data_IF_752171665942
#
_entry.id   IF_752171665942
#
_cell.length_a   1.000
_cell.length_b   1.000
_cell.length_c   1.000
_cell.angle_alpha   90.00
_cell.angle_beta   90.00
_cell.angle_gamma   90.00
#
_symmetry.space_group_name_H-M   'P 1'
#
loop_
_entity.id
_entity.type
_entity.pdbx_description
1 polymer ?
#
# COMPACT_ATOMS: atom_id res chain seq x y z
N UNK A 1 -12.09 5.86 26.82
CA UNK A 1 -11.54 6.20 25.56
C UNK A 1 -10.14 5.56 25.46
N UNK A 2 -10.29 4.54 24.94
CA UNK A 2 -8.68 3.65 24.92
C UNK A 2 -7.49 4.64 24.22
N UNK A 3 -6.86 5.10 24.40
CA UNK A 3 -5.85 5.51 23.32
C UNK A 3 -5.22 4.74 22.47
N UNK A 4 -5.06 3.94 21.64
CA UNK A 4 -4.20 3.29 20.63
C UNK A 4 -3.09 4.03 20.80
N UNK A 5 -1.63 3.08 21.11
CA UNK A 5 -0.46 3.26 20.67
C UNK A 5 -0.05 4.28 19.67
N UNK A 6 0.31 5.03 19.75
CA UNK A 6 0.34 6.01 18.22
C UNK A 6 1.29 5.53 17.39
N UNK A 7 1.98 4.06 17.14
CA UNK A 7 1.95 3.58 16.13
C UNK A 7 1.01 2.73 15.68
N UNK A 8 0.48 2.75 16.27
CA UNK A 8 -1.04 1.95 15.97
C UNK A 8 -1.54 2.47 14.50
N UNK A 9 -1.60 3.71 14.68
CA UNK A 9 -1.97 4.87 13.80
C UNK A 9 -1.72 5.07 12.88
N UNK A 10 -0.21 5.05 12.46
CA UNK A 10 0.38 4.79 11.14
C UNK A 10 0.36 3.47 10.18
N UNK A 11 0.17 2.23 10.50
CA UNK A 11 -0.25 1.54 10.13
C UNK A 11 -1.40 1.34 9.00
N UNK A 12 -2.74 2.50 9.40
CA UNK A 12 -3.46 3.46 8.59
C UNK A 12 -3.06 3.44 7.32
N UNK A 13 -1.83 3.74 7.12
CA UNK A 13 -1.61 4.99 6.29
C UNK A 13 -0.69 4.34 4.98
N UNK A 14 0.20 3.68 5.38
CA UNK A 14 1.23 3.12 4.61
C UNK A 14 0.33 2.24 3.87
N UNK A 15 -0.45 2.15 3.83
CA UNK A 15 -1.49 0.81 3.55
C UNK A 15 -2.53 1.58 2.95
N UNK A 16 -2.56 2.67 2.39
CA UNK A 16 -3.61 3.26 1.09
C UNK A 16 -3.26 2.93 -0.10
N UNK A 17 -2.34 2.58 -0.24
CA UNK A 17 -1.71 1.91 -1.56
C UNK A 17 -2.12 0.42 -1.20
N UNK A 18 -2.00 -0.06 -0.08
CA UNK A 18 -2.09 -1.30 0.42
C UNK A 18 -2.85 -1.25 1.31
N UNK A 19 -4.48 -1.52 1.43
CA UNK A 19 -5.42 -1.32 2.30
C UNK A 19 -5.35 -2.29 3.51
N UNK A 20 -4.94 -1.85 4.51
CA UNK A 20 -4.55 -2.62 5.46
C UNK A 20 -4.96 -1.99 7.07
N UNK A 21 -5.66 -2.55 7.78
CA UNK A 21 -6.21 -2.23 8.61
C UNK A 21 -6.08 -3.04 10.30
N UNK A 22 -5.01 -2.94 11.13
CA UNK A 22 -4.70 -3.61 12.16
C UNK A 22 -4.95 -3.20 13.30
N UNK A 23 -6.06 -4.02 13.94
CA UNK A 23 -6.68 -3.76 15.67
C UNK A 23 -5.67 -4.79 16.43
N UNK A 24 -4.99 -4.55 17.26
CA UNK A 24 -4.39 -5.06 18.30
C UNK A 24 -4.42 -4.51 19.54
N UNK A 25 -5.15 -5.25 20.45
CA UNK A 25 -5.06 -4.64 22.05
C UNK A 25 -4.30 -5.58 22.58
N UNK A 26 -3.45 -5.18 23.39
CA UNK A 26 -2.59 -5.86 24.95
C UNK A 26 -1.62 -5.14 25.26
N UNK A 27 -2.00 -5.31 26.73
CA UNK A 27 -1.29 -4.13 27.89
C UNK A 27 -0.23 -5.12 28.46
N UNK A 28 0.87 -4.70 28.81
CA UNK A 28 2.31 -5.04 29.19
C UNK A 28 3.77 -4.50 29.55
N UNK A 29 4.35 -3.77 29.84
CA UNK A 29 5.44 -3.73 30.63
C UNK A 29 6.80 -4.77 29.95
N UNK A 30 7.29 -4.08 28.48
CA UNK A 30 8.47 -4.68 27.97
C UNK A 30 8.45 -3.81 27.37
N UNK A 31 9.90 -3.71 26.92
CA UNK A 31 10.50 -3.55 25.77
C UNK A 31 9.91 -4.01 24.56
N UNK A 32 8.45 -3.42 24.30
CA UNK A 32 7.98 -4.54 22.90
C UNK A 32 8.28 -4.45 21.56
N UNK A 33 9.27 -5.34 20.98
CA UNK A 33 8.87 -5.27 19.67
C UNK A 33 7.29 -5.59 19.67
N UNK A 34 6.98 -5.04 18.52
CA UNK A 34 5.41 -5.55 18.21
C UNK A 34 5.64 -6.03 17.25
N UNK A 35 4.79 -7.27 16.98
CA UNK A 35 4.64 -8.52 16.15
C UNK A 35 3.38 -8.72 15.27
N UNK A 36 2.93 -8.12 14.59
CA UNK A 36 1.47 -7.55 13.43
C UNK A 36 1.33 -9.40 12.21
N UNK A 37 0.31 -10.13 12.53
CA UNK A 37 0.08 -10.98 10.98
C UNK A 37 -1.12 -10.50 10.16
N UNK A 38 -0.92 -10.20 9.03
CA UNK A 38 -1.99 -10.08 8.60
C UNK A 38 -2.60 -10.56 7.38
N UNK A 39 -3.42 -10.97 7.21
CA UNK A 39 -4.13 -11.56 6.24
C UNK A 39 -5.57 -10.60 5.49
N UNK A 40 -5.66 -11.12 3.87
CA UNK A 40 -6.56 -10.56 3.39
C UNK A 40 -7.30 -11.35 2.40
N UNK A 41 -8.18 -11.04 1.20
CA UNK A 41 -8.66 -11.45 0.38
C UNK A 41 -9.28 -10.24 -0.65
N UNK A 42 -9.14 -9.91 -1.50
CA UNK A 42 -9.64 -8.80 -1.86
C UNK A 42 -10.33 -9.36 -4.01
N UNK A 43 -10.87 -8.58 -4.49
CA UNK A 43 -11.85 -9.13 -5.30
C UNK A 43 -11.06 -8.26 -6.43
N UNK A 44 -9.94 -7.37 -6.30
CA UNK A 44 -9.12 -7.07 -7.24
C UNK A 44 -7.92 -6.76 -6.39
N UNK A 45 -6.76 -6.78 -6.95
CA UNK A 45 -5.51 -6.25 -6.34
C UNK A 45 -4.96 -5.11 -7.47
N UNK A 46 -5.01 -3.99 -6.79
CA UNK A 46 -5.23 -2.02 -7.33
C UNK A 46 -4.19 -1.83 -6.82
N UNK A 47 -2.91 -1.31 -7.90
CA UNK A 47 -1.87 -0.68 -6.94
C UNK A 47 -1.49 0.75 -8.00
N UNK A 48 -1.87 1.73 -7.27
CA UNK A 48 -2.16 3.18 -8.43
C UNK A 48 -2.75 2.94 -9.39
N UNK A 49 -3.50 2.68 -9.04
CA UNK A 49 -5.16 2.79 -9.67
C UNK A 49 -5.34 1.63 -10.87
N UNK A 50 -4.10 1.00 -10.74
CA UNK A 50 -3.67 -0.48 -12.07
C UNK A 50 -4.05 -1.74 -11.19
N UNK A 51 -4.64 -2.48 -12.18
CA UNK A 51 -4.97 -4.20 -11.51
C UNK A 51 -3.66 -4.56 -11.82
N UNK A 52 -3.57 -5.40 -10.72
CA UNK A 52 -2.32 -6.16 -10.53
C UNK A 52 -2.43 -8.08 -10.49
N UNK A 53 -3.81 -7.92 -10.10
CA UNK A 53 -4.25 -9.45 -10.12
C UNK A 53 -5.64 -9.85 -11.62
N UNK A 54 -5.14 -8.66 -12.68
CA UNK A 54 -5.96 -8.99 -13.77
C UNK A 54 -7.57 -9.11 -13.82
N UNK A 55 -8.39 -8.35 -12.62
CA UNK A 55 -9.22 -8.40 -12.36
C UNK A 55 -9.57 -9.17 -11.64
N UNK A 56 -8.98 -9.74 -10.84
CA UNK A 56 -9.21 -11.32 -10.39
C UNK A 56 -9.08 -11.01 -9.23
N UNK A 57 -9.47 -12.32 -8.15
CA UNK A 57 -9.50 -12.18 -6.58
C UNK A 57 -7.94 -12.39 -6.40
N UNK A 58 -7.34 -11.60 -5.29
CA UNK A 58 -6.57 -12.10 -5.28
C UNK A 58 -6.24 -12.40 -3.25
N UNK A 59 -5.23 -12.82 -3.17
CA UNK A 59 -4.86 -13.42 -1.37
C UNK A 59 -3.60 -12.66 -1.29
N UNK A 60 -3.57 -11.69 0.09
CA UNK A 60 -2.53 -11.25 0.69
C UNK A 60 -2.13 -11.46 1.78
N UNK A 61 -1.12 -11.29 2.09
CA UNK A 61 -0.43 -11.43 3.79
C UNK A 61 0.75 -11.11 4.20
N UNK A 62 0.74 -10.22 5.35
CA UNK A 62 2.12 -9.65 5.50
C UNK A 62 2.27 -10.14 6.97
N UNK A 63 3.63 -9.61 7.06
CA UNK A 63 4.11 -9.83 8.63
C UNK A 63 5.42 -8.58 8.82
N UNK A 64 4.80 -7.73 9.34
CA UNK A 64 5.13 -6.81 10.57
C UNK A 64 5.84 -6.72 11.92
N UNK A 65 6.94 -5.84 11.71
CA UNK A 65 7.78 -5.73 13.37
C UNK A 65 8.15 -3.79 13.69
N UNK A 66 7.73 -3.82 14.44
CA UNK A 66 7.80 -2.49 14.81
C UNK A 66 8.52 -2.29 16.52
N UNK A 67 9.16 -1.17 16.51
CA UNK A 67 9.43 -1.27 18.12
C UNK A 67 9.25 0.43 18.81
N UNK A 68 9.31 0.28 19.77
CA UNK A 68 9.64 2.22 20.64
C UNK A 68 10.52 2.76 19.81
N UNK A 69 11.70 2.80 19.46
CA UNK A 69 12.55 3.88 19.13
C UNK A 69 11.84 4.48 17.61
N UNK A 70 10.54 4.03 16.94
CA UNK A 70 10.08 4.16 15.39
C UNK A 70 10.46 3.56 14.73
N UNK A 71 11.51 2.18 15.21
CA UNK A 71 12.05 1.38 13.83
C UNK A 71 10.78 0.66 13.25
N UNK A 72 10.54 0.10 12.48
CA UNK A 72 9.37 -0.71 11.69
C UNK A 72 10.40 -1.26 10.45
N UNK A 73 9.63 -2.91 10.48
CA UNK A 73 9.90 -3.31 8.88
C UNK A 73 9.02 -4.38 8.68
N UNK A 74 8.92 -5.30 7.59
CA UNK A 74 7.79 -6.66 7.26
C UNK A 74 8.32 -6.72 5.74
N UNK A 75 6.96 -7.88 5.50
CA UNK A 75 7.24 -8.83 4.40
C UNK A 75 5.81 -8.86 3.90
N UNK A 76 5.31 -8.39 3.13
CA UNK A 76 4.36 -8.76 2.26
C UNK A 76 3.94 -9.35 0.91
N UNK A 77 3.15 -10.25 0.96
CA UNK A 77 3.04 -10.52 -0.43
C UNK A 77 1.64 -10.70 -0.90
N UNK A 78 1.42 -11.25 -2.34
CA UNK A 78 -0.01 -10.85 -2.82
C UNK A 78 0.18 -11.90 -3.64
N UNK A 79 -0.82 -12.79 -4.36
CA UNK A 79 -1.06 -13.17 -6.15
C UNK A 79 -0.64 -12.15 -6.62
N UNK A 80 -1.05 -12.12 -7.92
CA UNK A 80 -0.70 -11.38 -8.82
C UNK A 80 -1.12 -11.88 -10.25
N UNK A 81 -1.25 -11.12 -11.54
CA UNK A 81 -1.63 -11.74 -12.24
C UNK A 81 -1.16 -10.92 -13.21
N UNK A 82 0.66 -10.25 -13.52
CA UNK A 82 0.50 -9.55 -14.44
C UNK A 82 1.27 -10.43 -15.51
N UNK A 83 1.10 -10.56 -16.88
CA UNK A 83 1.52 -10.60 -17.55
C UNK A 83 1.79 -9.94 -18.89
N UNK A 84 3.02 -10.14 -19.10
CA UNK A 84 3.92 -9.72 -20.50
C UNK A 84 4.65 -10.70 -21.45
N UNK A 85 3.63 -10.40 -22.57
CA UNK A 85 3.65 -11.42 -23.44
C UNK A 85 3.07 -13.27 -22.73
N UNK A 86 4.53 -14.27 -22.96
CA UNK A 86 4.39 -15.22 -22.39
C UNK A 86 4.42 -15.20 -21.12
N UNK A 87 5.01 -14.18 -20.51
CA UNK A 87 5.44 -14.43 -19.01
C UNK A 87 4.15 -13.92 -18.23
N UNK A 88 4.04 -15.15 -17.21
CA UNK A 88 2.89 -15.05 -16.48
C UNK A 88 4.21 -14.39 -14.92
N UNK A 89 3.45 -13.43 -13.94
CA UNK A 89 3.78 -13.20 -12.65
C UNK A 89 2.95 -13.33 -12.01
N UNK A 90 3.05 -14.64 -11.03
CA UNK A 90 1.62 -14.79 -9.64
C UNK A 90 1.56 -14.78 -8.55
N UNK A 91 2.88 -13.95 -8.43
CA UNK A 91 3.61 -13.60 -6.97
C UNK A 91 4.26 -12.45 -7.28
N UNK A 92 3.55 -11.30 -5.78
CA UNK A 92 4.41 -10.22 -5.26
C UNK A 92 5.12 -10.51 -3.85
N UNK A 93 6.55 -10.24 -3.97
CA UNK A 93 6.64 -10.04 -2.36
C UNK A 93 7.78 -8.81 -1.95
N UNK A 94 6.76 -8.08 -1.25
CA UNK A 94 7.87 -6.82 -1.04
C UNK A 94 8.46 -7.11 0.60
N UNK A 95 9.80 -6.39 0.42
CA UNK A 95 10.48 -6.22 2.00
C UNK A 95 10.85 -4.88 1.96
N UNK A 96 9.97 -4.25 3.52
CA UNK A 96 10.63 -2.99 3.72
C UNK A 96 11.23 -2.66 5.07
N UNK A 97 11.81 -1.58 5.32
CA UNK A 97 12.18 -1.25 6.47
C UNK A 97 12.25 0.41 6.97
N UNK A 98 11.89 0.81 7.67
CA UNK A 98 11.92 2.00 7.62
C UNK A 98 12.06 2.64 9.22
N UNK A 99 11.46 4.26 9.39
CA UNK A 99 11.89 5.05 10.72
C UNK A 99 10.35 5.69 10.69
N UNK A 100 9.78 6.18 11.70
CA UNK A 100 9.15 6.50 11.91
C UNK A 100 9.02 7.85 12.90
N UNK A 101 8.89 8.73 13.01
CA UNK A 101 8.64 9.95 14.29
C UNK A 101 7.33 10.46 14.16
N UNK A 102 7.05 10.79 15.71
CA UNK A 102 5.73 11.74 15.71
C UNK A 102 6.12 13.02 16.64
N UNK A 103 5.86 13.74 16.32
CA UNK A 103 5.67 15.44 16.81
C UNK A 103 4.61 15.49 17.87
N UNK A 104 4.91 16.59 18.90
CA UNK A 104 4.01 17.06 20.05
C UNK A 104 3.05 17.55 19.13
N UNK A 105 2.80 18.22 18.08
CA UNK A 105 1.89 18.99 17.13
C UNK A 105 0.82 18.04 16.14
N UNK A 106 0.67 16.49 16.35
CA UNK A 106 -0.30 15.92 15.48
C UNK A 106 0.31 15.89 14.13
N UNK A 107 1.96 16.09 13.68
CA UNK A 107 2.61 16.03 13.08
C UNK A 107 3.43 14.44 13.06
N UNK A 108 3.95 13.91 11.99
CA UNK A 108 4.73 12.87 12.00
C UNK A 108 5.24 12.64 10.69
N UNK A 109 6.45 11.87 10.48
CA UNK A 109 6.85 11.84 9.15
C UNK A 109 7.53 10.49 9.30
N UNK A 110 7.75 9.71 8.26
CA UNK A 110 8.17 8.06 8.34
C UNK A 110 9.57 8.20 6.78
N UNK A 111 10.23 7.52 6.83
CA UNK A 111 10.95 7.09 5.92
C UNK A 111 10.98 5.55 5.29
N UNK A 112 10.79 5.17 4.44
CA UNK A 112 11.16 3.90 4.12
C UNK A 112 12.13 3.55 2.92
N UNK A 113 12.67 2.45 3.31
CA UNK A 113 13.14 1.69 1.58
C UNK A 113 12.19 0.43 1.31
N UNK A 114 11.46 0.09 0.39
CA UNK A 114 11.07 -0.68 -0.10
C UNK A 114 11.37 -1.54 -1.41
N UNK A 115 11.87 -2.66 -1.42
CA UNK A 115 11.81 -3.76 -2.58
C UNK A 115 10.54 -4.80 -2.89
N UNK A 116 10.44 -4.24 -4.06
CA UNK A 116 9.47 -5.17 -4.53
C UNK A 116 10.12 -5.89 -5.17
N UNK A 117 9.61 -7.53 -5.22
CA UNK A 117 10.04 -8.99 -6.28
C UNK A 117 9.16 -9.28 -6.41
N UNK A 118 9.53 -9.89 -7.78
CA UNK A 118 8.72 -11.01 -8.53
C UNK A 118 8.94 -12.15 -8.92
N UNK A 119 8.94 -12.70 -8.06
CA UNK A 119 9.70 -14.44 -7.86
C UNK A 119 8.38 -15.11 -9.24
N UNK A 120 9.35 -16.16 -9.69
CA UNK A 120 8.84 -17.29 -10.71
C UNK A 120 9.41 -16.37 -12.33
N UNK A 121 9.04 -17.04 -13.75
CA UNK A 121 9.49 -15.92 -14.83
C UNK A 121 10.51 -17.01 -15.00
N UNK A 122 11.09 -17.06 -16.79
CA UNK A 122 12.24 -17.69 -17.48
C UNK A 122 13.43 -16.98 -17.22
N UNK A 123 13.61 -15.98 -15.94
CA UNK A 123 15.06 -15.78 -15.82
C UNK A 123 15.47 -14.61 -16.70
N UNK A 124 14.78 -14.61 -17.63
CA UNK A 124 15.76 -13.14 -18.54
C UNK A 124 15.13 -11.58 -18.48
N UNK A 125 14.44 -11.32 -17.68
CA UNK A 125 13.83 -10.21 -17.13
C UNK A 125 13.71 -10.17 -15.88
N UNK A 126 14.49 -9.16 -14.82
CA UNK A 126 14.00 -8.82 -13.52
C UNK A 126 12.88 -7.63 -13.49
N UNK A 127 11.47 -7.90 -12.67
CA UNK A 127 11.24 -7.11 -12.34
C UNK A 127 11.12 -6.54 -11.31
N UNK A 128 12.17 -6.73 -10.39
CA UNK A 128 12.74 -6.75 -8.88
C UNK A 128 12.79 -4.80 -9.20
N UNK A 129 12.80 -3.86 -7.86
CA UNK A 129 13.16 -2.84 -8.32
C UNK A 129 13.42 -2.43 -6.54
N UNK A 130 13.93 -1.43 -6.55
CA UNK A 130 13.82 -0.66 -4.73
C UNK A 130 13.30 0.82 -4.96
N UNK A 131 12.04 1.06 -4.09
CA UNK A 131 11.59 2.45 -3.99
C UNK A 131 12.21 2.97 -2.61
N UNK A 132 12.41 4.33 -2.30
CA UNK A 132 12.08 5.40 -1.49
C UNK A 132 11.17 6.13 -1.27
N UNK A 133 10.27 6.15 0.12
CA UNK A 133 9.03 6.63 0.43
C UNK A 133 9.50 7.43 1.68
N UNK A 134 8.29 8.41 1.14
CA UNK A 134 8.42 9.52 2.44
C UNK A 134 7.19 10.12 2.75
N UNK A 135 6.83 9.86 4.08
CA UNK A 135 5.04 10.08 4.01
C UNK A 135 5.42 11.08 5.47
N UNK A 136 4.49 12.23 5.58
CA UNK A 136 4.48 13.24 6.22
C UNK A 136 3.02 12.98 6.53
N UNK A 137 2.44 12.95 7.98
CA UNK A 137 0.98 12.87 8.45
C UNK A 137 0.77 13.95 8.84
N UNK A 138 -0.50 14.55 9.10
CA UNK A 138 -1.28 15.39 9.95
C UNK A 138 -2.68 14.96 10.90
N UNK A 139 -2.71 15.06 12.05
CA UNK A 139 -3.90 14.65 12.86
C UNK A 139 -4.23 13.16 13.01
N UNK A 140 -3.63 12.08 12.33
CA UNK A 140 -3.60 11.06 11.42
C UNK A 140 -5.03 11.23 11.02
N UNK A 141 -5.06 11.76 9.92
CA UNK A 141 -6.33 12.11 8.89
C UNK A 141 -5.91 12.55 8.06
N UNK A 142 -4.19 13.45 7.72
CA UNK A 142 -4.17 13.85 6.21
C UNK A 142 -2.56 13.12 5.75
N UNK A 143 -2.34 13.26 5.15
CA UNK A 143 -1.43 12.51 4.66
C UNK A 143 -0.73 12.14 3.04
N UNK A 144 0.46 13.08 3.33
CA UNK A 144 1.31 13.72 1.84
C UNK A 144 2.45 12.47 1.96
N UNK A 145 2.49 11.64 0.79
CA UNK A 145 4.08 10.84 0.07
C UNK A 145 3.82 10.99 -0.98
N UNK A 146 5.65 10.87 -0.51
CA UNK A 146 6.55 11.04 -2.40
C UNK A 146 7.61 9.44 -2.44
N UNK A 147 7.49 8.59 -3.32
CA UNK A 147 8.03 7.75 -3.92
C UNK A 147 9.04 8.08 -5.04
N UNK A 148 9.97 7.18 -4.95
CA UNK A 148 11.46 7.22 -5.95
C UNK A 148 12.05 6.19 -5.97
N UNK A 149 11.65 5.50 -7.55
CA UNK A 149 12.77 4.40 -7.77
C UNK A 149 13.81 5.16 -8.72
N UNK A 150 14.78 4.14 -8.82
CA UNK A 150 15.62 4.71 -10.31
C UNK A 150 15.95 3.49 -11.30
N UNK A 151 15.12 2.67 -10.76
CA UNK A 151 14.93 1.43 -11.63
C UNK A 151 13.46 0.77 -11.69
N UNK A 152 12.55 1.65 -11.98
CA UNK A 152 11.16 0.91 -12.75
C UNK A 152 11.22 -0.51 -13.32
N UNK A 153 10.53 -1.58 -12.24
CA UNK A 153 10.58 -2.59 -12.96
C UNK A 153 11.63 -3.43 -13.16
N UNK A 154 12.94 -3.22 -12.79
CA UNK A 154 14.69 -3.58 -13.35
C UNK A 154 15.21 -2.79 -14.40
N UNK A 155 13.84 -1.91 -14.96
CA UNK A 155 14.44 -0.68 -16.11
C UNK A 155 15.83 0.38 -15.22
N UNK A 156 16.71 0.93 -15.71
CA UNK A 156 17.03 1.66 -15.27
C UNK A 156 16.85 3.12 -15.79
N UNK A 157 15.35 3.66 -15.27
CA UNK A 157 14.90 4.51 -15.64
C UNK A 157 14.15 4.69 -14.50
N UNK A 158 13.98 5.80 -14.09
CA UNK A 158 13.82 6.91 -12.96
C UNK A 158 11.81 6.89 -12.90
N UNK A 159 10.97 6.76 -11.41
CA UNK A 159 10.03 7.02 -11.14
C UNK A 159 9.75 7.51 -10.11
N UNK A 160 8.53 8.47 -9.73
CA UNK A 160 7.72 9.18 -8.95
C UNK A 160 6.56 9.16 -8.63
N UNK A 161 6.35 9.18 -7.53
CA UNK A 161 5.11 9.39 -7.01
C UNK A 161 4.56 10.71 -5.95
N UNK A 162 3.84 11.31 -6.14
CA UNK A 162 3.03 12.06 -5.15
C UNK A 162 1.96 11.71 -4.83
N UNK A 163 1.48 11.41 -3.84
CA UNK A 163 0.14 11.26 -3.25
C UNK A 163 -0.29 12.14 -2.29
N UNK A 164 -1.59 12.26 -2.14
CA UNK A 164 -2.32 13.03 -0.95
C UNK A 164 -3.26 12.03 -0.56
N UNK A 165 -3.66 11.62 0.68
CA UNK A 165 -4.49 10.85 1.24
C UNK A 165 -4.93 11.47 2.60
N UNK A 166 -6.32 10.86 2.75
CA UNK A 166 -7.26 11.47 3.76
C UNK A 166 -7.97 10.44 4.28
N UNK A 167 -8.53 10.17 5.64
CA UNK A 167 -9.13 9.12 6.55
C UNK A 167 -9.90 9.85 7.52
N UNK A 168 -11.64 9.58 7.44
CA UNK A 168 -12.20 10.82 8.51
C UNK A 168 -13.09 9.42 9.39
N UNK A 169 -13.25 9.22 10.69
CA UNK A 169 -14.28 7.96 11.45
C UNK A 169 -15.61 8.54 11.05
N UNK A 170 -16.76 8.24 10.56
CA UNK A 170 -18.35 8.31 10.39
C UNK A 170 -18.87 7.42 11.46
N UNK A 171 -19.67 7.76 11.80
CA UNK A 171 -21.28 7.16 12.68
C UNK A 171 -20.69 5.79 12.36
N UNK A 172 -21.37 4.79 13.28
CA UNK A 172 -21.32 3.53 13.13
C UNK A 172 -20.31 2.18 13.08
N UNK A 173 -19.08 2.88 13.45
CA UNK A 173 -17.55 2.54 13.40
C UNK A 173 -16.80 2.13 11.62
N UNK A 174 -17.96 3.02 10.66
CA UNK A 174 -17.28 3.18 9.18
C UNK A 174 -16.30 4.42 9.61
N UNK A 175 -15.72 4.47 8.49
CA UNK A 175 -14.24 4.99 7.89
C UNK A 175 -14.33 5.43 6.14
N UNK A 176 -14.35 6.78 6.40
CA UNK A 176 -14.26 6.88 4.65
C UNK A 176 -12.95 7.42 4.47
N UNK A 177 -12.23 6.97 3.49
CA UNK A 177 -10.86 7.36 3.31
C UNK A 177 -10.78 7.60 1.77
N UNK A 178 -9.57 8.57 1.37
CA UNK A 178 -9.84 8.72 -0.47
C UNK A 178 -7.99 9.14 -0.44
N UNK A 179 -7.60 8.89 -1.82
CA UNK A 179 -6.55 9.31 -1.80
C UNK A 179 -7.03 10.16 -3.44
N UNK A 180 -5.72 11.05 -3.71
CA UNK A 180 -5.29 11.10 -5.16
C UNK A 180 -3.78 11.56 -5.55
N UNK A 181 -3.38 10.98 -6.63
CA UNK A 181 -1.86 10.62 -7.06
C UNK A 181 -1.91 10.93 -8.24
N UNK A 182 -0.62 11.26 -8.34
CA UNK A 182 0.20 11.24 -9.54
C UNK A 182 1.81 10.39 -9.60
N UNK A 183 1.68 9.64 -10.52
CA UNK A 183 2.65 9.10 -10.99
C UNK A 183 3.34 9.45 -12.15
N UNK A 184 4.60 9.64 -12.09
CA UNK A 184 5.61 10.25 -13.10
C UNK A 184 6.28 8.94 -13.79
N UNK A 185 6.36 8.27 -14.63
CA UNK A 185 6.68 7.22 -15.57
C UNK A 185 7.26 7.88 -16.72
N UNK A 186 7.98 9.36 -17.03
CA UNK A 186 8.15 9.54 -18.14
C UNK A 186 9.37 9.29 -18.70
N UNK A 187 10.22 8.62 -17.75
CA UNK A 187 11.39 7.82 -18.48
C UNK A 187 10.96 6.53 -19.00
N UNK A 188 9.83 5.73 -18.30
CA UNK A 188 9.70 4.52 -18.98
C UNK A 188 8.93 4.86 -20.08
N UNK A 189 7.79 5.68 -19.95
CA UNK A 189 6.37 6.13 -21.32
C UNK A 189 6.30 7.10 -21.94
N UNK A 190 7.13 8.32 -21.56
CA UNK A 190 7.29 9.21 -22.38
C UNK A 190 6.16 10.62 -20.96
N UNK A 191 5.23 10.13 -20.02
CA UNK A 191 4.56 11.02 -19.59
C UNK A 191 3.89 9.81 -18.37
N UNK A 192 3.57 11.21 -17.19
CA UNK A 192 3.16 10.71 -16.29
C UNK A 192 1.30 10.42 -16.58
N UNK A 193 0.68 9.00 -15.19
CA UNK A 193 -0.62 9.74 -15.27
C UNK A 193 -1.35 10.01 -13.51
N UNK A 194 -2.39 10.10 -13.54
CA UNK A 194 -2.87 10.59 -12.15
C UNK A 194 -3.85 9.38 -11.69
N UNK A 195 -3.63 8.83 -10.39
CA UNK A 195 -4.58 7.81 -10.02
C UNK A 195 -5.71 8.49 -8.67
N UNK A 196 -6.35 7.97 -8.24
CA UNK A 196 -7.59 8.59 -6.93
C UNK A 196 -8.20 6.77 -7.12
N UNK A 197 -8.73 7.51 -5.34
CA UNK A 197 -9.70 6.08 -4.71
C UNK A 197 -10.42 6.74 -3.80
N UNK A 198 -11.51 6.51 -3.70
CA UNK A 198 -12.36 6.51 -2.65
C UNK A 198 -13.00 5.30 -2.20
N UNK A 199 -12.90 5.31 -0.46
CA UNK A 199 -13.36 4.23 -0.08
C UNK A 199 -14.22 4.04 1.39
N UNK A 200 -14.48 3.22 1.67
CA UNK A 200 -15.87 3.54 3.20
C UNK A 200 -15.13 1.55 3.81
N UNK A 201 -14.91 1.77 5.20
CA UNK A 201 -13.89 0.61 5.58
C UNK A 201 -15.26 0.31 6.94
N UNK A 202 -15.45 -0.91 7.27
CA UNK A 202 -15.93 -1.02 8.98
C UNK A 202 -15.36 -2.59 9.34
N UNK A 203 -15.04 -2.29 10.68
CA UNK A 203 -14.54 -3.33 11.34
C UNK A 203 -16.06 -4.28 11.78
N UNK A 204 -15.38 -5.67 11.76
CA UNK A 204 -16.79 -6.47 11.80
C UNK A 204 -16.18 -7.56 12.72
N UNK A 205 -16.26 -7.53 14.18
CA UNK A 205 -15.67 -8.33 14.68
C UNK A 205 -14.41 -9.01 14.90
N UNK A 206 -13.98 -10.03 14.64
CA UNK A 206 -12.44 -9.91 13.91
C UNK A 206 -11.59 -9.80 12.12
N UNK A 207 -12.83 -9.40 11.49
CA UNK A 207 -12.72 -8.73 10.38
C UNK A 207 -12.76 -7.75 10.12
N UNK A 208 -11.94 -7.12 8.59
CA UNK A 208 -12.66 -5.70 8.15
C UNK A 208 -13.39 -5.75 7.23
N UNK A 209 -13.98 -5.25 6.67
CA UNK A 209 -14.42 -5.02 5.36
C UNK A 209 -14.07 -3.47 4.81
N UNK A 210 -13.74 -3.49 3.48
CA UNK A 210 -13.45 -2.31 2.74
C UNK A 210 -13.85 -2.45 1.14
N UNK A 211 -14.84 -1.09 1.20
CA UNK A 211 -15.55 -1.29 -0.41
C UNK A 211 -14.49 -0.41 -0.61
N UNK A 212 -13.71 -0.26 -2.11
CA UNK A 212 -12.89 0.84 -2.83
C UNK A 212 -13.49 1.18 -3.97
N UNK A 213 -13.82 2.42 -4.46
CA UNK A 213 -13.55 2.73 -6.16
C UNK A 213 -11.87 3.08 -6.28
N UNK A 214 -11.55 2.43 -7.42
CA UNK A 214 -10.59 3.10 -7.91
C UNK A 214 -10.71 3.88 -8.93
N UNK A 215 -9.89 4.74 -9.81
CA UNK A 215 -9.76 5.34 -11.24
C UNK A 215 -8.40 5.88 -10.98
N UNK A 216 -8.10 5.99 -12.78
CA UNK A 216 -6.75 6.68 -13.65
C UNK A 216 -7.12 7.41 -14.45
N UNK A 217 -6.41 8.22 -14.73
CA UNK A 217 -6.29 9.13 -16.31
C UNK A 217 -5.39 9.75 -16.88
N UNK A 218 -4.96 8.82 -18.01
CA UNK A 218 -4.19 9.25 -18.93
C UNK A 218 -3.38 8.36 -18.74
N UNK A 219 -3.32 6.92 -18.48
CA UNK A 219 -2.08 5.97 -17.69
C UNK A 219 -1.70 5.56 -19.75
N UNK A 220 -0.44 5.11 -19.54
CA UNK A 220 0.78 4.84 -20.52
C UNK A 220 0.35 3.47 -20.92
N UNK A 221 0.18 3.46 -22.83
CA UNK A 221 -0.39 2.07 -22.86
C UNK A 221 0.91 1.09 -22.33
N UNK A 222 2.31 1.67 -22.45
CA UNK A 222 3.99 0.76 -22.10
C UNK A 222 3.59 0.48 -20.36
N UNK A 223 3.14 1.34 -19.73
CA UNK A 223 2.72 0.83 -18.33
C UNK A 223 1.62 0.11 -18.10
N UNK A 224 0.75 -0.35 -18.71
CA UNK A 224 -0.59 -0.44 -18.33
C UNK A 224 -1.63 -0.71 -19.45
N UNK A 225 -2.17 -2.14 -19.84
CA UNK A 225 -3.40 -1.98 -20.61
C UNK A 225 -4.46 -1.23 -20.29
N UNK A 226 -5.31 -0.62 -21.41
CA UNK A 226 -6.48 0.25 -20.79
C UNK A 226 -7.28 -0.37 -19.64
N UNK A 227 -7.92 -1.69 -20.32
CA UNK A 227 -8.28 -2.51 -19.23
C UNK A 227 -8.57 -2.92 -18.03
N UNK A 228 -7.18 -3.00 -17.89
CA UNK A 228 -6.22 -2.61 -16.11
C UNK A 228 -6.19 -1.85 -15.25
N UNK A 229 -6.29 -0.29 -15.98
CA UNK A 229 -6.57 1.12 -15.71
C UNK A 229 -7.68 1.71 -15.82
N UNK A 230 -8.60 1.18 -16.41
CA UNK A 230 -10.16 1.63 -15.87
C UNK A 230 -10.86 1.89 -14.59
N UNK A 231 -11.72 2.05 -14.30
CA UNK A 231 -12.39 2.63 -12.77
C UNK A 231 -12.83 0.95 -12.83
N UNK A 232 -12.83 0.91 -11.42
CA UNK A 232 -13.13 -0.36 -10.58
C UNK A 232 -13.48 -0.32 -9.48
N UNK A 233 -14.41 -1.21 -9.01
CA UNK A 233 -14.53 -1.15 -7.42
C UNK A 233 -14.09 -2.47 -6.92
N UNK A 234 -13.02 -2.45 -5.94
CA UNK A 234 -12.24 -3.85 -4.95
C UNK A 234 -13.69 -3.88 -3.60
N UNK A 235 -13.74 -4.81 -3.47
CA UNK A 235 -14.32 -5.32 -1.95
C UNK A 235 -12.80 -6.11 -1.23
N UNK A 236 -12.37 -5.71 -0.07
CA UNK A 236 -11.35 -6.72 0.67
C UNK A 236 -11.94 -6.83 2.24
N UNK A 237 -11.57 -8.10 2.24
CA UNK A 237 -11.77 -8.61 3.97
C UNK A 237 -10.23 -8.91 4.27
N UNK A 238 -10.37 -8.31 5.28
CA UNK A 238 -9.12 -8.50 6.17
C UNK A 238 -8.84 -9.09 7.81
N UNK A 239 -8.22 -9.55 8.08
CA UNK A 239 -8.29 -10.08 9.42
C UNK A 239 -6.09 -9.63 9.96
N UNK A 240 -6.47 -8.87 10.84
CA UNK A 240 -4.91 -9.03 11.92
C UNK A 240 -5.11 -9.67 13.08
N UNK A 241 -3.38 -10.71 13.28
CA UNK A 241 -3.66 -11.28 14.93
C UNK A 241 -2.29 -10.91 15.24
#
# INVERSE_FOLDING_TARGET
>A
MNDLPEWQRWFRCILSSLSLLALCTAAGNARAQEFTVYAALTTDYVYRGISYSDEHAAAQLAIDVSGDAGFFGGVWASTTDLTSGTRNRSLEVDYYIGYVRYFDNDWSTSLSVNRYTYPGGDGNVDYDYNELAAVFGFDDRLWFELDYTDSLFGHDEAAYNVEVSASWPLPSLLTFSTSVGYYDVSETAGNGYSHWQVGISRPLAWLSVDLRYHDTSNVPARISPAHLADSRIALTLSAAF
#
